data_IF_104012823148
#
_entry.id   IF_104012823148
#
_cell.length_a   1.000
_cell.length_b   1.000
_cell.length_c   1.000
_cell.angle_alpha   90.00
_cell.angle_beta   90.00
_cell.angle_gamma   90.00
#
_symmetry.space_group_name_H-M   'P 1'
#
loop_
_entity.id
_entity.type
_entity.pdbx_description
1 polymer ?
#
# COMPACT_ATOMS: atom_id res chain seq x y z
N UNK A 1 6.43 8.59 40.64
CA UNK A 1 7.54 8.37 39.45
C UNK A 1 6.69 6.84 39.05
N UNK A 2 5.75 6.93 38.38
CA UNK A 2 5.46 5.59 37.71
C UNK A 2 6.71 4.67 37.01
N UNK A 3 7.13 3.68 37.56
CA UNK A 3 8.46 3.31 36.99
C UNK A 3 8.51 2.87 35.72
N UNK A 4 9.60 3.97 35.07
CA UNK A 4 9.70 3.46 33.80
C UNK A 4 10.09 1.79 33.37
N UNK A 5 8.87 1.14 32.82
CA UNK A 5 9.32 -0.21 32.37
C UNK A 5 10.18 -0.32 30.97
N UNK A 6 10.41 -1.63 30.57
CA UNK A 6 11.10 -1.19 28.99
C UNK A 6 10.67 -2.58 28.54
N UNK A 7 10.24 -2.68 27.44
CA UNK A 7 9.53 -3.56 26.38
C UNK A 7 10.66 -4.07 25.62
N UNK A 8 10.65 -5.16 25.15
CA UNK A 8 11.16 -5.68 23.64
C UNK A 8 10.29 -5.85 22.59
N UNK A 9 11.28 -4.87 21.42
CA UNK A 9 10.75 -5.02 20.08
C UNK A 9 11.42 -5.94 19.53
N UNK A 10 12.32 -6.43 19.21
CA UNK A 10 13.02 -7.39 18.54
C UNK A 10 13.80 -7.52 18.99
N UNK A 11 14.16 -9.27 18.99
CA UNK A 11 15.36 -9.76 18.95
C UNK A 11 15.90 -10.96 18.01
N UNK A 12 17.38 -10.37 17.65
CA UNK A 12 18.05 -10.61 16.72
C UNK A 12 18.75 -12.21 16.66
N UNK A 13 19.11 -13.07 15.81
CA UNK A 13 19.77 -14.28 15.88
C UNK A 13 20.88 -14.40 16.68
N UNK A 14 21.74 -13.41 16.65
CA UNK A 14 22.84 -13.03 17.39
C UNK A 14 22.76 -12.39 18.92
N UNK A 15 21.35 -13.04 19.21
CA UNK A 15 20.98 -12.51 20.89
C UNK A 15 20.90 -10.95 21.23
N UNK A 16 21.32 -9.92 20.13
CA UNK A 16 21.46 -8.68 20.05
C UNK A 16 19.58 -7.98 20.24
N UNK A 17 18.69 -7.93 21.39
CA UNK A 17 17.77 -6.79 21.95
C UNK A 17 17.45 -5.67 21.53
N UNK A 18 16.48 -5.19 20.76
CA UNK A 18 15.68 -3.63 20.59
C UNK A 18 14.90 -3.17 21.54
N UNK A 19 14.72 -2.63 22.22
CA UNK A 19 13.63 -2.30 23.63
C UNK A 19 13.65 -0.62 23.80
N UNK A 20 12.28 -0.41 23.82
CA UNK A 20 12.11 1.13 24.17
C UNK A 20 11.34 1.49 25.41
N UNK A 21 11.49 2.41 26.23
CA UNK A 21 10.64 2.42 27.13
C UNK A 21 9.30 2.76 27.15
N UNK A 22 8.44 2.49 28.62
CA UNK A 22 6.81 2.57 28.50
C UNK A 22 6.54 3.73 29.28
N UNK A 23 5.00 4.26 29.09
CA UNK A 23 4.26 3.91 28.72
C UNK A 23 4.82 4.74 27.14
N UNK A 24 4.38 3.77 25.53
CA UNK A 24 4.34 4.74 24.47
C UNK A 24 3.26 5.30 24.36
N UNK A 25 3.81 6.59 24.38
CA UNK A 25 3.33 8.10 25.08
C UNK A 25 3.53 8.52 22.90
N UNK A 26 2.42 9.59 22.68
CA UNK A 26 2.69 10.53 21.61
C UNK A 26 1.82 11.94 21.85
N UNK A 27 2.98 12.65 21.30
CA UNK A 27 2.99 13.83 21.35
C UNK A 27 2.27 14.72 20.34
N UNK A 28 2.21 14.35 20.01
CA UNK A 28 1.03 14.52 18.29
C UNK A 28 -0.15 15.23 18.67
N UNK A 29 -0.47 16.21 18.37
CA UNK A 29 -1.76 16.48 17.96
C UNK A 29 -2.37 16.40 16.83
N UNK A 30 -3.29 15.17 16.70
CA UNK A 30 -3.68 14.55 15.33
C UNK A 30 -5.14 15.89 15.16
N UNK A 31 -5.21 16.64 15.49
CA UNK A 31 -6.28 17.79 14.80
C UNK A 31 -5.00 18.76 14.09
N UNK A 32 -3.93 19.24 14.52
CA UNK A 32 -2.85 19.64 13.48
C UNK A 32 -2.76 18.83 12.74
N UNK A 33 -2.28 17.67 12.98
CA UNK A 33 -1.61 17.30 11.88
C UNK A 33 -3.06 16.76 10.47
N UNK A 34 -4.09 16.79 10.95
CA UNK A 34 -5.47 16.50 10.07
C UNK A 34 -5.43 17.97 9.35
N UNK A 35 -5.25 19.02 10.12
CA UNK A 35 -5.29 20.39 9.46
C UNK A 35 -4.28 20.75 8.91
N UNK A 36 -3.28 20.57 8.75
CA UNK A 36 -1.68 21.28 8.11
C UNK A 36 -1.69 20.26 6.89
N UNK A 37 -1.69 18.68 6.83
CA UNK A 37 -2.56 18.02 5.55
C UNK A 37 -3.25 18.92 5.01
N UNK A 38 -4.62 18.90 5.41
CA UNK A 38 -5.43 19.12 4.32
C UNK A 38 -6.32 17.90 4.21
N UNK A 39 -6.11 16.82 5.32
CA UNK A 39 -6.62 15.38 5.06
C UNK A 39 -8.30 15.68 5.33
N UNK A 40 -9.16 14.82 4.21
CA UNK A 40 -10.20 15.03 4.65
C UNK A 40 -11.09 14.47 5.66
N UNK A 41 -12.22 14.45 6.35
CA UNK A 41 -12.85 14.29 7.68
C UNK A 41 -13.03 12.70 7.67
N UNK A 42 -13.41 12.02 6.60
CA UNK A 42 -13.48 10.87 6.76
C UNK A 42 -12.63 9.60 6.85
N UNK A 43 -10.65 10.19 6.80
CA UNK A 43 -9.83 9.27 7.28
C UNK A 43 -10.03 9.37 8.40
N UNK A 44 -9.98 8.32 8.79
CA UNK A 44 -9.77 7.86 10.42
C UNK A 44 -8.45 7.78 11.38
N UNK A 45 -8.08 8.74 11.32
CA UNK A 45 -7.08 8.72 12.41
C UNK A 45 -7.02 7.59 13.69
N UNK A 46 -8.48 7.45 14.22
CA UNK A 46 -8.17 6.37 15.44
C UNK A 46 -7.88 5.03 14.78
N UNK A 47 -7.58 4.87 13.83
CA UNK A 47 -7.32 3.67 13.27
C UNK A 47 -5.27 3.91 13.33
N UNK A 48 -4.97 3.20 14.42
CA UNK A 48 -3.55 3.17 14.93
C UNK A 48 -2.54 3.66 13.29
N UNK A 49 -2.60 2.17 12.39
CA UNK A 49 -1.45 2.31 10.97
C UNK A 49 -1.96 3.25 9.96
N UNK A 50 -3.67 4.34 10.03
CA UNK A 50 -3.04 5.48 9.20
C UNK A 50 -3.23 6.60 10.42
N UNK A 51 -3.11 6.79 11.40
CA UNK A 51 -2.60 7.62 12.40
C UNK A 51 -0.98 7.68 12.01
N UNK A 52 -0.44 6.32 12.09
CA UNK A 52 1.06 6.30 11.88
C UNK A 52 1.36 7.19 10.46
N UNK A 53 0.77 6.59 9.37
CA UNK A 53 0.54 7.01 8.02
C UNK A 53 1.05 8.77 7.65
N UNK A 54 -0.13 9.01 8.35
CA UNK A 54 -0.34 10.43 8.66
C UNK A 54 0.34 11.57 9.20
N UNK A 55 0.84 10.78 10.50
CA UNK A 55 1.97 11.30 10.85
C UNK A 55 3.28 11.44 10.43
N UNK A 56 3.30 10.35 10.03
CA UNK A 56 4.82 10.33 9.46
C UNK A 56 5.02 10.91 8.43
N UNK A 57 4.34 11.28 7.00
CA UNK A 57 3.83 12.10 6.29
C UNK A 57 4.48 13.54 7.06
N UNK A 58 3.15 14.24 8.03
CA UNK A 58 3.63 15.43 8.62
C UNK A 58 4.70 15.58 9.26
N UNK A 59 5.15 14.74 9.69
CA UNK A 59 6.64 14.63 10.78
C UNK A 59 8.01 14.62 9.71
N UNK A 60 7.98 14.09 8.14
CA UNK A 60 8.45 14.59 7.39
C UNK A 60 8.19 16.14 6.12
N UNK A 61 7.53 16.81 6.07
CA UNK A 61 7.28 17.77 5.78
C UNK A 61 8.02 18.62 6.63
N UNK A 62 7.37 18.55 7.79
CA UNK A 62 8.07 19.65 9.09
C UNK A 62 9.59 19.25 9.06
N UNK A 63 9.60 18.20 8.62
CA UNK A 63 11.46 17.87 9.71
C UNK A 63 12.45 18.64 9.75
N UNK A 64 12.70 19.59 8.72
CA UNK A 64 13.38 20.85 8.74
C UNK A 64 13.71 21.76 10.24
N UNK A 65 12.11 21.88 10.16
CA UNK A 65 12.44 22.91 11.35
C UNK A 65 11.88 22.15 12.40
N UNK A 66 11.30 20.60 12.43
CA UNK A 66 11.32 19.81 13.99
C UNK A 66 12.57 18.80 14.22
N UNK A 67 13.42 19.05 13.61
CA UNK A 67 14.68 18.72 13.63
C UNK A 67 15.93 19.39 13.86
N UNK A 68 15.50 20.55 13.55
CA UNK A 68 16.41 22.02 13.77
C UNK A 68 17.82 21.65 14.54
N UNK A 69 18.80 21.47 14.04
CA UNK A 69 20.03 21.73 15.06
C UNK A 69 20.53 20.23 15.16
N UNK A 70 19.51 19.06 14.98
CA UNK A 70 20.60 17.84 15.00
C UNK A 70 21.11 17.71 13.34
N UNK A 71 22.45 16.47 13.78
CA UNK A 71 23.27 16.53 12.79
C UNK A 71 22.71 15.47 11.84
N UNK A 72 21.70 14.83 11.38
CA UNK A 72 20.92 14.74 10.43
C UNK A 72 19.33 15.56 9.75
N UNK A 73 19.39 16.87 10.14
CA UNK A 73 18.30 17.70 10.08
C UNK A 73 18.70 17.63 7.88
N UNK A 74 17.51 17.33 7.51
CA UNK A 74 16.67 17.51 6.32
C UNK A 74 17.01 18.86 5.90
N UNK A 75 17.11 19.71 5.02
CA UNK A 75 17.66 21.02 4.23
C UNK A 75 16.04 21.21 3.51
N UNK A 76 15.61 20.38 3.00
CA UNK A 76 13.85 20.79 2.29
C UNK A 76 13.22 19.75 3.04
N UNK A 77 11.81 20.09 3.33
CA UNK A 77 10.69 19.14 3.45
C UNK A 77 10.62 17.89 2.14
N UNK A 78 10.32 17.06 3.33
CA UNK A 78 10.22 15.72 2.49
C UNK A 78 8.56 15.09 2.21
N UNK A 79 8.47 14.81 1.00
CA UNK A 79 7.09 14.56 0.78
C UNK A 79 6.98 12.61 0.29
N UNK A 80 6.84 12.57 1.38
CA UNK A 80 6.72 10.49 1.22
C UNK A 80 5.42 10.88 0.94
N UNK A 81 5.15 9.89 -0.63
CA UNK A 81 4.01 8.57 -1.25
C UNK A 81 3.42 7.47 -0.66
N UNK A 82 2.10 7.64 -0.20
CA UNK A 82 1.57 6.32 0.44
C UNK A 82 1.25 5.54 -1.02
N UNK A 83 1.46 4.08 -0.82
CA UNK A 83 1.32 2.97 -1.34
C UNK A 83 0.32 2.54 -0.29
N UNK A 84 -0.28 0.74 -1.43
CA UNK A 84 -1.15 0.00 -0.37
C UNK A 84 -2.52 -0.01 0.64
N UNK A 85 -2.38 -0.54 1.38
CA UNK A 85 -3.81 -0.27 1.81
C UNK A 85 -4.20 1.16 2.84
N UNK A 86 -3.00 1.70 3.67
CA UNK A 86 -2.70 3.34 3.67
C UNK A 86 -3.52 4.09 2.73
N UNK A 87 -2.68 3.94 1.65
CA UNK A 87 -3.49 4.64 0.66
C UNK A 87 -4.86 4.85 0.24
N UNK A 88 -5.11 3.61 0.10
CA UNK A 88 -6.87 3.43 0.24
C UNK A 88 -7.40 4.07 1.30
N UNK A 89 -7.16 3.88 2.61
CA UNK A 89 -7.90 4.55 3.40
C UNK A 89 -7.54 6.17 3.12
N UNK A 90 -6.49 6.40 2.86
CA UNK A 90 -6.62 7.88 2.89
C UNK A 90 -7.28 8.64 1.08
N UNK A 91 -7.52 7.49 0.63
CA UNK A 91 -8.10 8.27 -0.86
C UNK A 91 -9.82 7.64 -0.94
N UNK A 92 -10.16 6.56 -0.24
CA UNK A 92 -11.42 6.08 -0.30
C UNK A 92 -12.08 6.26 0.91
N UNK A 93 -13.27 7.11 1.13
CA UNK A 93 -14.20 7.51 1.90
C UNK A 93 -14.81 5.98 2.69
N UNK A 94 -15.49 5.04 1.56
CA UNK A 94 -16.15 3.53 1.74
C UNK A 94 -15.05 3.35 2.74
N UNK A 95 -13.83 3.35 2.26
CA UNK A 95 -12.69 2.61 3.29
C UNK A 95 -12.60 2.71 4.60
N UNK A 96 -13.20 4.15 5.21
CA UNK A 96 -13.25 3.86 6.38
C UNK A 96 -14.45 4.65 7.24
N UNK A 97 -16.07 3.99 6.43
CA UNK A 97 -17.12 3.95 6.91
C UNK A 97 -17.33 2.42 7.70
N UNK A 98 -17.47 2.79 9.25
CA UNK A 98 -17.73 1.40 9.55
C UNK A 98 -18.73 0.55 9.04
N UNK A 99 -18.76 -0.86 9.45
CA UNK A 99 -19.65 -1.48 8.97
C UNK A 99 -20.08 -1.75 7.10
N UNK A 100 -19.11 -0.98 6.55
CA UNK A 100 -18.64 -0.91 5.24
C UNK A 100 -17.89 -2.04 4.90
N UNK A 101 -18.48 -2.92 3.66
CA UNK A 101 -16.95 -3.62 3.32
C UNK A 101 -15.89 -3.73 3.04
N UNK A 102 -15.59 -2.34 2.45
CA UNK A 102 -14.56 -1.99 1.96
C UNK A 102 -13.82 -1.76 2.97
N UNK A 103 -14.11 -1.40 4.43
CA UNK A 103 -13.64 -0.82 5.36
C UNK A 103 -13.20 -2.07 6.10
N UNK A 104 -11.99 -2.57 5.64
CA UNK A 104 -10.93 -3.69 6.41
C UNK A 104 -10.33 -2.96 7.08
N UNK A 105 -9.36 -3.69 8.14
CA UNK A 105 -7.82 -3.48 8.77
C UNK A 105 -7.12 -3.80 7.80
N UNK A 106 -6.06 -2.52 8.04
CA UNK A 106 -4.69 -2.51 7.35
C UNK A 106 -3.32 -2.74 8.21
N UNK A 107 -2.61 -3.91 7.85
CA UNK A 107 -1.19 -4.09 8.85
C UNK A 107 0.12 -3.25 8.75
N UNK A 108 -0.08 -2.82 7.60
CA UNK A 108 1.34 -2.33 7.20
C UNK A 108 1.21 -0.99 6.28
N UNK A 109 2.56 -0.24 6.17
CA UNK A 109 2.54 1.04 6.08
C UNK A 109 3.32 1.24 4.92
N UNK A 110 3.34 1.33 4.01
CA UNK A 110 4.43 1.02 2.40
C UNK A 110 4.34 2.92 2.27
N UNK A 111 5.37 2.92 1.46
CA UNK A 111 5.71 4.49 1.08
C UNK A 111 6.89 4.24 -0.52
N UNK A 112 6.93 5.22 -0.78
CA UNK A 112 7.93 5.88 -2.04
C UNK A 112 7.99 6.90 -2.01
N UNK A 113 9.76 7.43 -2.12
CA UNK A 113 10.03 8.52 -2.22
C UNK A 113 11.08 8.77 -3.33
N UNK A 114 11.35 10.50 -3.31
CA UNK A 114 12.36 10.38 -4.41
C UNK A 114 13.38 10.25 -4.46
N UNK A 115 14.81 9.99 -5.28
CA UNK A 115 15.65 9.36 -5.14
C UNK A 115 16.82 9.93 -4.55
N UNK A 116 16.40 11.43 -4.71
CA UNK A 116 17.33 12.27 -3.23
C UNK A 116 16.70 12.47 -2.15
N UNK A 117 15.79 11.77 -1.61
CA UNK A 117 15.13 12.14 -0.46
C UNK A 117 15.34 10.21 0.62
N UNK A 118 15.36 9.17 -0.50
CA UNK A 118 15.69 7.66 0.11
C UNK A 118 16.34 7.78 1.16
N UNK A 119 17.74 8.47 1.02
CA UNK A 119 18.21 7.85 2.78
C UNK A 119 17.97 8.58 3.73
N UNK A 120 17.61 10.09 3.29
CA UNK A 120 17.06 11.23 4.51
C UNK A 120 15.66 10.86 4.93
N UNK A 121 14.71 9.89 4.10
CA UNK A 121 13.24 9.77 4.82
C UNK A 121 13.81 8.86 6.28
N UNK A 122 14.54 7.84 5.91
CA UNK A 122 15.13 6.82 6.74
C UNK A 122 15.55 7.12 8.24
N UNK A 123 16.66 8.61 8.11
CA UNK A 123 16.75 9.19 8.84
C UNK A 123 15.56 9.64 9.54
N UNK A 124 14.98 10.50 9.04
CA UNK A 124 13.66 11.06 9.60
C UNK A 124 12.65 10.33 10.18
N UNK A 125 12.59 9.23 9.94
CA UNK A 125 12.00 8.54 10.56
C UNK A 125 12.35 7.81 11.92
N UNK A 126 13.74 7.77 11.94
CA UNK A 126 14.33 7.10 13.08
C UNK A 126 14.34 8.23 13.94
N UNK A 127 14.63 9.18 13.59
CA UNK A 127 14.14 10.67 14.68
C UNK A 127 12.89 10.99 14.99
N UNK A 128 11.93 10.47 14.30
CA UNK A 128 10.44 11.05 14.57
C UNK A 128 9.77 10.61 15.81
N UNK A 129 10.50 9.58 16.90
CA UNK A 129 10.54 9.48 18.22
C UNK A 129 10.75 10.62 19.22
N UNK A 130 11.72 10.64 18.53
CA UNK A 130 12.23 12.03 19.65
C UNK A 130 11.37 13.68 20.24
N UNK A 131 10.85 13.60 19.03
CA UNK A 131 9.26 14.85 18.94
C UNK A 131 8.17 14.47 19.05
N UNK A 132 7.93 13.23 18.03
CA UNK A 132 6.26 12.70 18.45
C UNK A 132 5.94 11.88 18.93
N UNK A 133 6.85 11.64 20.25
CA UNK A 133 6.55 10.47 21.00
C UNK A 133 6.85 8.82 20.90
N UNK A 134 7.08 7.84 21.83
CA UNK A 134 7.27 6.83 21.53
C UNK A 134 6.14 5.81 20.39
N UNK A 135 5.24 6.67 20.98
CA UNK A 135 4.41 5.85 20.19
C UNK A 135 4.60 5.56 18.08
N UNK A 136 5.28 6.48 17.71
CA UNK A 136 6.08 6.49 16.94
C UNK A 136 7.54 6.41 16.36
N UNK A 137 7.67 5.30 17.28
CA UNK A 137 9.30 5.00 17.08
C UNK A 137 9.73 4.03 15.72
N UNK A 138 10.44 4.46 15.03
CA UNK A 138 10.85 3.35 13.96
C UNK A 138 12.42 3.17 14.15
N UNK A 139 12.74 1.89 14.13
CA UNK A 139 14.15 1.47 14.19
C UNK A 139 14.87 0.12 13.08
N UNK A 140 15.67 -0.10 12.75
CA UNK A 140 16.55 -0.83 12.14
C UNK A 140 17.47 -2.15 12.99
N UNK A 141 17.20 -3.07 12.40
CA UNK A 141 17.78 -4.31 13.24
C UNK A 141 19.16 -4.63 11.71
N UNK A 142 19.96 -5.29 12.51
CA UNK A 142 21.02 -5.83 11.52
C UNK A 142 20.58 -6.24 10.65
N UNK A 143 19.58 -7.35 10.40
CA UNK A 143 18.94 -7.55 9.21
C UNK A 143 18.32 -6.82 8.23
N UNK A 144 17.77 -5.61 8.54
CA UNK A 144 17.23 -4.29 7.94
C UNK A 144 18.45 -3.74 7.39
N UNK A 145 19.82 -3.67 8.55
CA UNK A 145 20.24 -2.86 7.83
C UNK A 145 21.74 -3.30 6.43
N UNK A 146 21.65 -4.70 6.35
CA UNK A 146 21.98 -5.75 5.26
C UNK A 146 20.99 -6.00 4.18
N UNK A 147 19.93 -5.96 4.29
CA UNK A 147 18.50 -5.77 3.52
C UNK A 147 19.19 -4.18 2.90
N UNK A 148 18.99 -3.40 3.41
CA UNK A 148 19.22 -1.94 2.80
C UNK A 148 20.29 -1.79 2.10
N UNK A 149 21.57 -2.00 2.30
CA UNK A 149 22.74 -2.06 1.91
C UNK A 149 23.04 -2.87 0.34
N UNK A 150 22.34 -4.05 0.31
CA UNK A 150 21.82 -4.81 -1.03
C UNK A 150 21.27 -4.40 -2.10
N UNK A 151 20.15 -3.42 -1.41
CA UNK A 151 19.08 -2.78 -2.52
C UNK A 151 20.06 -1.27 -2.99
N UNK A 152 21.04 -1.24 -2.26
CA UNK A 152 22.01 0.01 -3.57
C UNK A 152 21.11 1.10 -3.22
N UNK A 153 20.16 1.75 -2.56
CA UNK A 153 19.26 2.70 -1.96
C UNK A 153 17.85 2.72 -2.74
N UNK A 154 17.55 1.97 -3.73
CA UNK A 154 16.44 1.38 -4.41
C UNK A 154 15.22 1.15 -3.71
N UNK A 155 15.46 0.32 -2.48
CA UNK A 155 14.24 0.31 -1.42
C UNK A 155 14.78 -0.24 -0.04
N UNK A 156 13.89 0.71 0.79
CA UNK A 156 14.55 0.42 1.89
C UNK A 156 13.63 -0.44 2.77
N UNK A 157 13.96 -0.99 3.90
CA UNK A 157 13.32 -1.53 5.06
C UNK A 157 13.47 -0.94 6.36
N UNK A 158 12.52 -0.99 7.36
CA UNK A 158 12.37 -0.04 8.39
C UNK A 158 11.18 -0.57 9.39
N UNK A 159 11.49 -0.78 10.66
CA UNK A 159 10.29 -1.60 11.68
C UNK A 159 9.71 -0.43 12.33
N UNK A 160 8.84 -0.47 13.11
CA UNK A 160 7.72 0.75 13.71
C UNK A 160 7.07 -0.33 14.76
N UNK A 161 7.09 -0.03 15.90
CA UNK A 161 6.08 0.04 17.01
C UNK A 161 4.84 -0.27 16.63
N UNK A 162 3.93 -1.09 16.71
CA UNK A 162 2.46 -0.42 16.38
C UNK A 162 1.88 -0.70 17.79
N UNK A 163 2.58 -1.06 18.72
CA UNK A 163 1.82 -1.05 20.24
C UNK A 163 2.02 -1.88 21.08
N UNK A 164 1.32 -2.08 21.87
CA UNK A 164 1.37 -3.40 22.88
C UNK A 164 -0.26 -4.23 23.03
N UNK A 165 0.30 -5.53 22.61
CA UNK A 165 -0.75 -6.41 22.17
C UNK A 165 -0.44 -7.71 23.76
N UNK A 166 -0.98 -8.23 24.82
CA UNK A 166 -1.18 -9.14 25.38
C UNK A 166 0.57 -9.03 26.19
N UNK A 167 1.39 -8.08 26.61
CA UNK A 167 2.09 -7.77 27.14
C UNK A 167 3.44 -7.80 26.23
N UNK A 168 3.35 -7.82 25.16
CA UNK A 168 4.43 -7.33 24.27
C UNK A 168 4.53 -6.66 23.19
N UNK A 169 5.24 -6.43 22.27
CA UNK A 169 5.18 -5.54 21.55
C UNK A 169 5.04 -5.78 20.04
N UNK A 170 4.24 -5.35 19.58
CA UNK A 170 3.50 -5.60 18.18
C UNK A 170 4.52 -4.48 17.35
N UNK A 171 5.29 -5.34 16.88
CA UNK A 171 6.14 -5.02 15.86
C UNK A 171 6.16 -5.12 14.34
N UNK A 172 5.90 -3.75 13.10
CA UNK A 172 5.53 -3.77 11.97
C UNK A 172 6.68 -3.59 11.13
N UNK A 173 6.56 -3.84 10.04
CA UNK A 173 7.74 -3.85 8.94
C UNK A 173 7.44 -2.53 8.02
N UNK A 174 7.97 -2.01 7.37
CA UNK A 174 7.34 -0.50 6.83
C UNK A 174 8.53 -0.70 5.28
N UNK A 175 8.10 -0.74 4.34
CA UNK A 175 9.32 -0.87 3.05
C UNK A 175 8.89 0.84 2.39
N UNK A 176 9.74 1.02 2.01
CA UNK A 176 10.60 2.18 1.29
C UNK A 176 10.68 2.05 0.20
N UNK A 177 10.11 2.36 -0.93
CA UNK A 177 10.28 2.54 -2.51
C UNK A 177 10.79 3.57 -2.65
N UNK A 178 11.83 3.40 -3.99
CA UNK A 178 12.42 4.82 -4.19
C UNK A 178 12.37 4.64 -5.59
N UNK A 179 11.45 5.89 -6.17
CA UNK A 179 10.93 6.34 -7.78
C UNK A 179 10.11 5.02 -8.15
N UNK A 180 10.24 4.10 -7.86
CA UNK A 180 9.61 2.75 -8.71
C UNK A 180 9.00 1.28 -7.28
N UNK A 181 7.77 1.47 -7.73
CA UNK A 181 7.41 -0.25 -6.88
C UNK A 181 7.55 -1.33 -7.92
N UNK A 182 8.75 -2.20 -7.69
CA UNK A 182 9.00 -3.13 -8.78
C UNK A 182 8.62 -4.66 -7.98
N UNK A 183 7.59 -4.93 -8.20
CA UNK A 183 7.00 -6.62 -7.54
C UNK A 183 7.00 -7.05 -9.32
N UNK A 184 5.58 -7.85 -9.81
CA UNK A 184 5.22 -8.37 -10.26
C UNK A 184 5.31 -7.79 -11.69
N UNK A 185 4.91 -6.46 -11.59
CA UNK A 185 5.21 -5.35 -13.25
C UNK A 185 5.97 -3.99 -12.53
N UNK A 186 6.27 -3.34 -12.94
CA UNK A 186 7.02 -1.56 -12.21
C UNK A 186 5.49 -0.62 -12.42
N UNK A 187 5.83 -0.36 -11.45
CA UNK A 187 5.13 1.19 -11.69
C UNK A 187 6.12 2.53 -11.21
N UNK A 188 6.32 3.30 -12.35
CA UNK A 188 7.00 4.12 -11.84
C UNK A 188 6.53 5.57 -11.40
N UNK A 189 7.58 6.16 -10.82
CA UNK A 189 6.69 7.45 -10.05
C UNK A 189 7.94 8.36 -10.44
N UNK A 190 7.51 9.52 -10.75
CA UNK A 190 8.24 10.34 -11.38
C UNK A 190 8.14 11.85 -10.60
N UNK A 191 9.04 12.50 -10.96
CA UNK A 191 9.00 14.15 -10.42
C UNK A 191 7.99 15.10 -9.93
N UNK A 192 6.90 14.74 -10.78
CA UNK A 192 5.35 14.94 -10.87
C UNK A 192 4.60 14.68 -10.08
N UNK A 193 5.24 13.35 -9.80
CA UNK A 193 4.10 12.49 -8.73
C UNK A 193 4.32 13.07 -7.05
N UNK A 194 5.89 13.61 -6.92
CA UNK A 194 5.88 14.49 -5.81
C UNK A 194 5.57 15.29 -5.67
N UNK A 195 5.40 16.06 -6.56
CA UNK A 195 5.14 17.36 -6.68
C UNK A 195 3.51 17.79 -6.63
N UNK A 196 2.74 16.57 -6.75
CA UNK A 196 1.07 16.42 -6.78
C UNK A 196 1.21 15.63 -5.40
N UNK A 197 2.23 15.38 -4.62
CA UNK A 197 1.80 14.92 -3.35
C UNK A 197 0.89 14.89 -2.11
N UNK A 198 0.13 16.43 -2.35
CA UNK A 198 -0.91 17.24 -1.31
C UNK A 198 -2.04 17.30 -2.22
N UNK A 199 -2.13 17.35 -2.98
CA UNK A 199 -3.74 16.93 -4.28
C UNK A 199 -3.83 15.80 -4.51
N UNK A 200 -2.86 14.52 -4.24
CA UNK A 200 -3.44 13.64 -3.92
C UNK A 200 -3.43 12.81 -2.86
N UNK A 201 -3.79 13.70 -2.00
CA UNK A 201 -3.92 13.51 -0.21
C UNK A 201 -2.60 12.59 -0.03
N UNK A 202 -1.30 12.93 -0.24
CA UNK A 202 -0.41 12.15 0.15
C UNK A 202 -0.12 10.46 -0.62
N UNK A 203 -0.70 10.62 -1.50
CA UNK A 203 -0.74 9.26 -1.75
C UNK A 203 0.10 8.92 -3.29
N UNK A 204 0.23 7.58 -3.91
CA UNK A 204 0.35 7.77 -5.16
C UNK A 204 -0.13 8.72 -6.55
N UNK A 205 -1.30 8.85 -6.27
CA UNK A 205 -2.30 9.22 -7.36
C UNK A 205 -3.43 7.59 -7.20
N UNK A 206 -4.88 8.51 -7.98
CA UNK A 206 -5.71 6.88 -7.99
C UNK A 206 -4.97 6.33 -8.97
N UNK A 207 -4.55 6.51 -10.34
CA UNK A 207 -4.63 5.74 -11.01
C UNK A 207 -3.33 4.90 -10.86
N UNK A 208 -2.08 5.16 -10.29
CA UNK A 208 -0.64 4.49 -9.70
C UNK A 208 -1.46 3.43 -8.67
N UNK A 209 -1.83 3.96 -7.76
CA UNK A 209 -2.67 3.09 -7.07
C UNK A 209 -3.29 1.74 -7.75
N UNK A 210 -4.50 2.37 -8.19
CA UNK A 210 -4.97 1.06 -8.69
C UNK A 210 -3.50 -0.23 -9.78
N UNK A 211 -2.77 0.74 -10.31
CA UNK A 211 -2.01 0.14 -10.95
C UNK A 211 -0.91 -0.87 -10.35
N UNK A 212 -0.45 -0.45 -8.71
CA UNK A 212 -0.30 -0.85 -7.81
C UNK A 212 -0.83 -2.35 -7.36
N UNK A 213 -2.01 -2.19 -7.51
CA UNK A 213 -2.86 -3.32 -6.89
C UNK A 213 -3.72 -4.11 -7.96
N UNK A 214 -3.58 -3.51 -8.88
CA UNK A 214 -4.09 -4.64 -10.21
C UNK A 214 -2.92 -5.41 -10.83
N UNK A 215 -1.63 -5.24 -10.60
CA UNK A 215 -0.30 -6.11 -11.34
C UNK A 215 -0.17 -7.30 -10.61
N UNK A 216 -1.37 -8.02 -9.43
CA UNK A 216 -0.84 -8.93 -8.74
C UNK A 216 -1.00 -10.27 -9.76
N UNK A 217 -0.39 -10.87 -9.96
CA UNK A 217 -0.24 -12.25 -10.97
C UNK A 217 0.74 -13.32 -10.70
N UNK A 218 0.26 -14.45 -10.27
CA UNK A 218 1.12 -15.83 -10.59
C UNK A 218 0.49 -16.59 -11.29
N UNK A 219 1.54 -17.95 -10.98
CA UNK A 219 0.64 -19.61 -11.53
C UNK A 219 0.50 -20.83 -10.66
N UNK A 220 0.13 -21.12 -10.29
CA UNK A 220 -0.12 -23.14 -9.59
C UNK A 220 -0.60 -23.87 -10.59
N UNK A 221 -0.14 -24.79 -10.21
CA UNK A 221 -0.71 -26.16 -10.56
C UNK A 221 -2.03 -26.64 -10.85
N UNK A 222 -2.32 -27.17 -11.87
CA UNK A 222 -4.04 -27.27 -11.74
C UNK A 222 -4.24 -28.10 -11.15
N UNK A 223 -3.19 -29.35 -10.61
CA UNK A 223 -3.56 -29.99 -9.26
C UNK A 223 -4.09 -29.53 -8.17
N UNK A 224 -3.70 -28.36 -8.12
CA UNK A 224 -3.40 -27.51 -6.65
C UNK A 224 -5.10 -26.62 -6.83
N UNK A 225 -5.60 -27.39 -7.82
CA UNK A 225 -7.14 -26.78 -7.59
C UNK A 225 -8.26 -26.73 -6.67
N UNK A 226 -8.55 -27.97 -6.30
CA UNK A 226 -9.24 -28.51 -5.01
C UNK A 226 -8.99 -27.72 -3.68
N UNK A 227 -7.37 -27.36 -3.77
CA UNK A 227 -6.64 -26.74 -2.14
C UNK A 227 -7.15 -25.52 -2.42
N UNK A 228 -7.19 -24.87 -3.72
CA UNK A 228 -7.63 -22.97 -3.87
C UNK A 228 -8.81 -23.31 -3.56
N UNK A 229 -10.02 -24.29 -3.68
CA UNK A 229 -11.14 -23.90 -3.61
C UNK A 229 -11.52 -24.60 -2.24
N UNK A 230 -10.88 -25.44 -1.72
CA UNK A 230 -11.09 -25.13 -0.32
C UNK A 230 -10.73 -24.19 0.83
N UNK A 231 -9.68 -23.54 0.36
CA UNK A 231 -9.37 -22.38 1.15
C UNK A 231 -10.45 -21.40 0.63
N UNK A 232 -11.01 -21.42 -0.27
CA UNK A 232 -11.78 -20.65 -0.84
C UNK A 232 -11.45 -19.30 -1.45
N UNK A 233 -10.23 -19.55 -2.00
CA UNK A 233 -9.74 -18.35 -2.87
C UNK A 233 -9.65 -19.08 -4.74
N UNK A 234 -10.44 -19.69 -5.03
CA UNK A 234 -10.95 -19.70 -6.22
C UNK A 234 -11.44 -18.65 -6.96
N UNK A 235 -11.73 -17.68 -6.25
CA UNK A 235 -12.47 -15.89 -7.02
C UNK A 235 -10.96 -15.32 -7.77
N UNK A 236 -9.71 -16.10 -7.04
CA UNK A 236 -8.68 -15.43 -7.75
C UNK A 236 -8.19 -15.67 -9.29
N UNK A 237 -9.00 -16.93 -9.72
CA UNK A 237 -8.25 -17.51 -11.42
C UNK A 237 -8.83 -16.73 -11.84
N UNK A 238 -7.81 -16.42 -13.00
CA UNK A 238 -8.04 -15.31 -14.09
C UNK A 238 -8.19 -16.36 -15.26
N UNK A 239 -9.27 -15.81 -16.34
CA UNK A 239 -9.56 -16.50 -17.39
C UNK A 239 -8.83 -15.92 -18.67
N UNK A 240 -7.81 -17.02 -18.41
CA UNK A 240 -7.19 -16.80 -19.56
C UNK A 240 -6.23 -18.12 -21.11
N UNK A 241 -6.97 -18.15 -21.36
CA UNK A 241 -7.00 -19.57 -22.11
C UNK A 241 -6.20 -19.86 -23.35
N UNK A 242 -4.50 -18.75 -23.50
CA UNK A 242 -3.72 -18.74 -24.40
C UNK A 242 -2.59 -19.67 -23.23
N UNK A 243 -2.37 -19.51 -22.09
CA UNK A 243 -1.56 -19.87 -20.87
C UNK A 243 -0.88 -21.70 -20.85
N UNK A 244 -0.22 -21.85 -20.11
CA UNK A 244 -0.33 -23.32 -20.51
C UNK A 244 -1.28 -23.85 -19.76
N UNK A 245 -1.49 -25.09 -20.14
CA UNK A 245 -2.55 -26.42 -19.75
C UNK A 245 -2.42 -27.08 -18.53
N UNK A 246 -1.29 -26.79 -17.85
CA UNK A 246 -0.85 -27.62 -16.63
C UNK A 246 -1.08 -26.53 -16.00
N UNK A 247 -1.62 -25.65 -15.85
CA UNK A 247 -1.29 -24.24 -14.94
C UNK A 247 -2.94 -23.61 -14.76
N UNK A 248 -2.67 -22.56 -13.54
CA UNK A 248 -3.93 -21.89 -13.43
C UNK A 248 -2.98 -20.41 -13.19
N UNK A 249 -3.59 -19.44 -13.85
CA UNK A 249 -3.52 -18.25 -13.66
C UNK A 249 -4.12 -17.39 -12.59
N UNK A 250 -3.23 -17.17 -11.44
CA UNK A 250 -3.80 -16.54 -10.59
C UNK A 250 -3.54 -15.37 -10.08
N UNK A 251 -4.71 -14.16 -9.35
CA UNK A 251 -4.60 -12.44 -10.14
C UNK A 251 -4.92 -12.37 -8.20
N UNK A 252 -5.49 -10.97 -7.50
CA UNK A 252 -5.60 -10.52 -6.65
C UNK A 252 -5.42 -11.02 -5.32
N UNK A 253 -5.26 -11.13 -4.50
CA UNK A 253 -5.64 -11.67 -3.02
C UNK A 253 -6.76 -10.97 -2.82
N UNK A 254 -8.00 -11.45 -1.65
CA UNK A 254 -9.28 -10.44 -1.14
C UNK A 254 -8.37 -9.30 -0.72
N UNK A 255 -7.51 -9.07 -0.07
CA UNK A 255 -7.13 -7.60 0.56
C UNK A 255 -6.79 -6.70 -0.96
N UNK A 256 -6.16 -7.13 -1.83
CA UNK A 256 -6.27 -6.13 -3.38
C UNK A 256 -7.42 -5.87 -4.09
N UNK A 257 -8.52 -6.95 -4.36
CA UNK A 257 -9.20 -7.47 -4.89
C UNK A 257 -10.78 -5.81 -3.96
N UNK A 258 -10.43 -6.12 -3.10
CA UNK A 258 -11.46 -5.41 -2.19
C UNK A 258 -10.85 -3.53 -2.33
N UNK A 259 -9.60 -3.52 -2.21
CA UNK A 259 -8.57 -2.22 -2.09
C UNK A 259 -9.37 -2.02 -3.14
N UNK A 260 -8.92 -2.17 -4.63
CA UNK A 260 -9.43 -2.09 -6.04
C UNK A 260 -10.47 -1.78 -6.26
N UNK A 261 -11.62 -2.47 -5.86
CA UNK A 261 -13.30 -2.49 -5.98
C UNK A 261 -13.42 -0.82 -4.69
N UNK A 262 -12.57 -0.28 -3.76
CA UNK A 262 -13.20 0.40 -3.27
C UNK A 262 -12.52 1.59 -3.80
N UNK A 263 -11.86 1.80 -4.15
CA UNK A 263 -10.75 2.72 -5.48
C UNK A 263 -12.28 3.08 -6.05
N UNK A 264 -11.76 1.97 -6.94
CA UNK A 264 -12.99 2.45 -8.26
C UNK A 264 -13.98 2.64 -7.91
N UNK A 265 -14.99 1.90 -6.87
CA UNK A 265 -16.35 2.51 -6.15
C UNK A 265 -16.30 3.77 -5.88
N UNK A 266 -15.32 4.36 -5.51
CA UNK A 266 -15.84 6.25 -4.68
C UNK A 266 -14.68 6.99 -5.40
N UNK A 267 -13.40 6.79 -6.55
CA UNK A 267 -12.70 7.42 -7.20
C UNK A 267 -13.02 7.51 -8.88
N UNK A 268 -14.08 6.63 -9.68
CA UNK A 268 -14.20 6.82 -10.69
C UNK A 268 -15.63 7.44 -11.55
N UNK A 269 -16.75 6.88 -10.44
CA UNK A 269 -17.97 7.74 -10.75
C UNK A 269 -18.30 9.09 -9.44
N UNK A 270 -19.42 10.04 -9.85
CA UNK A 270 -19.79 10.50 -8.91
C UNK A 270 -18.20 11.15 -7.79
N UNK A 271 -17.42 11.39 -7.75
CA UNK A 271 -16.00 11.70 -7.19
C UNK A 271 -16.42 13.50 -7.03
N UNK A 272 -16.75 13.48 -5.62
CA UNK A 272 -17.20 14.93 -4.50
C UNK A 272 -16.15 15.40 -4.74
N UNK A 273 -14.80 14.82 -3.98
CA UNK A 273 -13.68 15.45 -3.66
C UNK A 273 -12.90 14.65 -4.04
N UNK A 274 -11.17 15.04 -3.65
CA UNK A 274 -10.16 14.27 -3.72
C UNK A 274 -9.71 13.77 -5.38
N UNK A 275 -8.89 13.52 -5.32
CA UNK A 275 -8.20 12.78 -6.98
C UNK A 275 -9.44 11.88 -7.38
N UNK A 276 -9.55 12.10 -8.83
CA UNK A 276 -10.40 11.07 -9.12
C UNK A 276 -9.36 10.61 -10.01
N UNK A 277 -9.88 9.37 -10.72
CA UNK A 277 -9.37 8.14 -11.36
C UNK A 277 -10.29 7.92 -12.49
N UNK A 278 -8.53 8.79 -13.96
CA UNK A 278 -9.31 9.16 -14.86
C UNK A 278 -8.96 7.45 -16.25
N UNK A 279 -9.91 6.64 -16.46
CA UNK A 279 -9.36 5.88 -17.54
C UNK A 279 -8.41 5.54 -18.70
N UNK A 280 -9.04 7.06 -19.00
CA UNK A 280 -7.72 7.53 -20.09
C UNK A 280 -6.74 7.45 -20.13
N UNK A 281 -6.10 8.29 -18.84
CA UNK A 281 -4.86 8.27 -18.06
C UNK A 281 -3.96 7.10 -17.50
N UNK A 282 -5.11 5.89 -17.70
CA UNK A 282 -4.55 4.84 -16.94
C UNK A 282 -4.43 4.01 -18.14
N UNK A 283 -5.17 4.26 -19.50
CA UNK A 283 -4.39 3.63 -20.34
C UNK A 283 -2.88 3.90 -21.06
N UNK A 284 -2.98 5.41 -20.78
CA UNK A 284 -1.69 6.48 -20.97
C UNK A 284 -0.84 5.46 -20.60
N UNK A 285 -0.83 5.35 -19.09
CA UNK A 285 0.28 4.57 -18.44
C UNK A 285 0.97 2.72 -18.77
N UNK A 286 -0.11 2.74 -19.18
CA UNK A 286 0.01 1.37 -19.75
C UNK A 286 0.36 0.82 -21.42
N UNK A 287 0.34 1.99 -22.08
CA UNK A 287 0.32 2.13 -23.74
C UNK A 287 1.38 1.29 -24.48
N UNK A 288 2.38 1.42 -23.64
CA UNK A 288 3.43 0.55 -24.20
C UNK A 288 4.19 0.03 -23.53
N UNK A 289 3.69 -0.85 -22.23
CA UNK A 289 3.41 -2.17 -21.51
C UNK A 289 2.42 -3.10 -21.22
N UNK A 290 2.74 -3.78 -22.90
CA UNK A 290 1.49 -5.17 -23.01
C UNK A 290 1.34 -5.89 -22.09
N UNK A 291 2.39 -6.33 -21.17
CA UNK A 291 2.51 -7.54 -20.41
C UNK A 291 2.14 -7.10 -19.09
N UNK A 292 2.00 -5.83 -18.75
CA UNK A 292 1.53 -5.15 -17.86
C UNK A 292 -0.40 -4.36 -17.83
N UNK A 293 -0.39 -4.40 -18.75
CA UNK A 293 -1.65 -4.41 -19.62
C UNK A 293 -2.45 -5.32 -19.42
N UNK A 294 -1.93 -6.72 -19.92
CA UNK A 294 -2.91 -7.70 -20.17
C UNK A 294 -3.31 -7.74 -18.85
N UNK A 295 -2.44 -7.65 -17.58
CA UNK A 295 -2.74 -8.24 -16.30
C UNK A 295 -3.59 -7.19 -15.60
N UNK A 296 -3.58 -6.55 -15.65
CA UNK A 296 -4.90 -4.89 -15.24
C UNK A 296 -6.05 -5.20 -16.24
N UNK A 297 -6.06 -6.32 -17.51
CA UNK A 297 -7.13 -6.23 -17.88
C UNK A 297 -7.89 -7.20 -17.49
N UNK A 298 -6.72 -8.34 -17.32
CA UNK A 298 -7.77 -9.94 -16.64
C UNK A 298 -7.87 -9.43 -15.27
N UNK A 299 -7.24 -8.79 -14.06
CA UNK A 299 -7.54 -8.30 -12.58
C UNK A 299 -8.90 -7.60 -12.78
N UNK A 300 -9.21 -6.41 -13.93
CA UNK A 300 -10.30 -5.68 -13.81
C UNK A 300 -11.40 -6.79 -14.48
N UNK A 301 -11.16 -7.80 -15.50
CA UNK A 301 -12.00 -8.30 -15.87
C UNK A 301 -12.72 -9.78 -14.73
N UNK A 302 -11.65 -9.65 -14.09
CA UNK A 302 -12.05 -10.77 -12.57
C UNK A 302 -13.04 -10.23 -11.87
N UNK A 303 -12.65 -8.85 -11.81
CA UNK A 303 -14.22 -8.38 -10.89
C UNK A 303 -15.25 -8.21 -11.06
N UNK A 304 -15.58 -8.28 -12.60
CA UNK A 304 -16.77 -8.33 -13.29
C UNK A 304 -17.35 -9.81 -13.15
N UNK A 305 -16.55 -10.75 -13.27
CA UNK A 305 -16.85 -12.01 -13.22
C UNK A 305 -17.07 -12.85 -12.27
N UNK A 306 -16.84 -11.84 -11.03
CA UNK A 306 -16.69 -12.09 -9.79
C UNK A 306 -18.00 -11.58 -8.35
N UNK A 307 -18.57 -10.82 -9.09
CA UNK A 307 -19.78 -10.38 -8.72
C UNK A 307 -20.66 -11.06 -7.50
N UNK A 308 -20.92 -12.44 -7.78
CA UNK A 308 -21.04 -13.15 -6.67
C UNK A 308 -20.17 -13.25 -5.54
N UNK A 309 -18.92 -13.57 -5.62
CA UNK A 309 -18.00 -13.36 -4.51
C UNK A 309 -18.22 -12.21 -3.95
N UNK A 310 -18.28 -11.05 -4.47
CA UNK A 310 -18.64 -9.95 -4.02
C UNK A 310 -19.80 -9.35 -3.30
N UNK A 311 -20.58 -10.09 -4.09
CA UNK A 311 -22.19 -10.29 -2.76
C UNK A 311 -21.98 -10.72 -1.80
N UNK A 312 -21.07 -12.24 -1.63
CA UNK A 312 -20.45 -13.37 -0.33
C UNK A 312 -20.04 -12.40 0.44
N UNK A 313 -19.17 -11.13 0.39
CA UNK A 313 -18.68 -9.54 0.99
C UNK A 313 -19.10 -8.64 1.74
N UNK A 314 -20.57 -8.76 1.52
CA UNK A 314 -21.60 -7.90 1.75
C UNK A 314 -21.57 -6.56 1.32
N UNK A 315 -21.65 -6.37 -0.21
CA UNK A 315 -21.37 -5.59 -1.34
C UNK A 315 -23.19 -5.81 -1.05
N UNK A 316 -23.36 -4.68 -1.58
CA UNK A 316 -24.69 -4.68 -2.35
C UNK A 316 -25.53 -4.40 -3.42
N UNK A 317 -26.18 -4.44 -3.87
CA UNK A 317 -26.44 -5.05 -5.40
C UNK A 317 -26.41 -3.26 -6.06
N UNK A 318 -26.86 -2.33 -5.22
CA UNK A 318 -26.19 -0.85 -5.78
C UNK A 318 -24.95 -0.57 -6.27
N UNK A 319 -24.09 -0.96 -4.82
CA UNK A 319 -22.04 -0.78 -4.95
C UNK A 319 -22.11 -2.32 -5.95
N UNK A 320 -22.46 -3.37 -5.98
CA UNK A 320 -22.16 -4.11 -7.06
C UNK A 320 -22.08 -3.22 -8.57
N UNK A 321 -23.33 -3.10 -8.75
CA UNK A 321 -24.26 -2.19 -10.23
C UNK A 321 -22.92 -0.84 -10.36
N UNK A 322 -22.45 0.10 -9.56
CA UNK A 322 -21.63 1.18 -9.40
C UNK A 322 -20.32 0.54 -10.11
N UNK A 323 -19.95 -0.47 -9.26
CA UNK A 323 -18.87 -1.28 -9.29
C UNK A 323 -18.66 -1.55 -10.60
N UNK A 324 -19.40 -2.41 -11.51
CA UNK A 324 -19.38 -2.95 -12.23
C UNK A 324 -19.52 -2.03 -13.63
N UNK A 325 -20.07 -0.49 -13.64
CA UNK A 325 -20.41 0.41 -14.48
C UNK A 325 -18.92 1.35 -14.15
N UNK A 326 -18.42 1.68 -13.55
CA UNK A 326 -17.03 2.05 -13.38
C UNK A 326 -16.29 1.29 -13.89
N UNK A 327 -15.69 -0.26 -13.62
CA UNK A 327 -14.90 -0.96 -13.62
C UNK A 327 -14.86 -1.17 -15.80
N UNK A 328 -15.79 -1.25 -16.07
CA UNK A 328 -16.11 -1.48 -17.77
C UNK A 328 -15.91 0.04 -18.16
N UNK A 329 -16.49 1.13 -17.92
CA UNK A 329 -15.33 2.24 -18.10
C UNK A 329 -13.98 2.07 -18.23
N UNK A 330 -12.91 1.89 -17.14
CA UNK A 330 -11.98 1.32 -17.39
C UNK A 330 -11.35 0.27 -18.07
N UNK A 331 -11.94 -0.59 -18.50
CA UNK A 331 -11.60 -1.98 -19.36
C UNK A 331 -12.08 -1.25 -20.62
N UNK A 332 -12.72 -0.34 -21.00
CA UNK A 332 -13.37 0.11 -21.86
C UNK A 332 -11.95 0.79 -22.59
N UNK A 333 -11.36 1.80 -21.79
CA UNK A 333 -10.75 2.48 -22.47
C UNK A 333 -9.19 2.04 -22.54
N UNK A 334 -9.19 1.06 -22.05
CA UNK A 334 -7.66 0.07 -22.09
C UNK A 334 -7.58 -0.89 -23.61
N UNK A 335 -6.74 -0.45 -24.14
CA UNK A 335 -6.31 -0.76 -25.20
C UNK A 335 -6.65 -2.60 -25.02
N UNK A 336 -7.00 -3.44 -25.66
CA UNK A 336 -6.78 -4.59 -26.07
C UNK A 336 -5.11 -5.23 -26.54
N UNK A 337 -4.65 -6.23 -25.60
CA UNK A 337 -3.47 -6.72 -25.95
C UNK A 337 -3.21 -7.31 -26.93
N UNK A 338 -2.03 -7.12 -27.92
CA UNK A 338 -2.39 -7.76 -29.48
C UNK A 338 -1.83 -9.07 -29.19
N UNK A 339 -1.05 -9.20 -28.49
CA UNK A 339 0.13 -10.49 -28.27
C UNK A 339 -0.52 -11.47 -27.25
N UNK A 340 -0.81 -12.49 -27.93
CA UNK A 340 -0.84 -14.19 -26.95
C UNK A 340 0.32 -14.54 -25.99
N UNK A 341 0.69 -15.09 -24.86
CA UNK A 341 2.01 -15.25 -23.49
C UNK A 341 1.49 -16.22 -23.51
N UNK A 342 2.19 -17.57 -24.05
CA UNK A 342 2.29 -19.12 -22.90
C UNK A 342 2.96 -18.98 -22.22
N UNK A 343 3.70 -18.02 -21.78
CA UNK A 343 4.94 -17.74 -20.28
C UNK A 343 4.28 -16.85 -19.68
N UNK A 344 5.29 -16.96 -18.32
CA UNK A 344 5.26 -16.02 -17.32
C UNK A 344 5.44 -14.52 -18.18
N UNK A 345 4.30 -13.58 -18.10
CA UNK A 345 4.74 -12.39 -18.60
C UNK A 345 5.14 -11.53 -18.13
N UNK A 346 5.19 -11.87 -16.22
CA UNK A 346 5.86 -11.08 -15.29
C UNK A 346 7.12 -11.44 -14.10
N UNK A 347 7.38 -10.56 -13.53
CA UNK A 347 8.64 -10.84 -12.76
C UNK A 347 8.36 -12.16 -11.69
N UNK A 348 9.22 -13.17 -12.00
CA UNK A 348 8.70 -14.38 -11.13
C UNK A 348 9.64 -14.38 -10.10
N UNK A 349 10.65 -13.58 -9.88
CA UNK A 349 11.47 -13.63 -9.50
C UNK A 349 11.45 -13.12 -7.45
N UNK A 350 9.65 -12.27 -7.38
CA UNK A 350 9.54 -11.64 -6.45
C UNK A 350 8.68 -12.60 -5.65
N UNK A 351 8.56 -12.94 -4.19
CA UNK A 351 8.17 -14.29 -3.47
C UNK A 351 6.90 -14.18 -3.78
N UNK A 352 6.40 -14.92 -4.18
CA UNK A 352 5.21 -15.46 -4.04
C UNK A 352 4.14 -15.87 -2.81
N UNK A 353 3.03 -15.33 -2.78
CA UNK A 353 2.46 -15.49 -1.04
C UNK A 353 1.77 -16.68 -1.30
N UNK A 354 2.22 -17.64 0.41
CA UNK A 354 1.82 -18.60 0.35
C UNK A 354 0.18 -19.14 0.24
N UNK A 355 -0.28 -20.62 -0.32
CA UNK A 355 -1.61 -20.36 -0.21
C UNK A 355 -2.01 -20.88 1.09
N UNK A 356 -2.63 -19.85 1.78
CA UNK A 356 -2.69 -20.58 3.72
C UNK A 356 -4.72 -20.40 3.72
#
# INVERSE_FOLDING_TARGET
>A
MVGMGSIVLYRERDGRVYTIDEPLDSNLDLNTVRLELGLPEYVDLNQRTVRRAAATIWFSINSPKLLAGSKNQPKEALYPLLIGGAAIKMLCESANQEGNPFNRSIGDIDFVVSKKDGSKFIQVLLNMSSVAGRAYHYFVTEGDRMFNALRAGTRYRVRAVEGVADGEAVVKTTDVFVEKMELRHTVKLEDEDFRQAKPNIYTVGAEKLLLTKAQVITELDKKSLPELEAAGQAFRILNYPYYKDSKLVIGMEQKDMMDLCALIHDRVLDVKSGPRLDPQRVSELLKKDQKFLLTVRLNLQNILDRSDWLRSKGLSEHQITKLTEATKSILNALPNPDKKWDKPWWNTDVETPVIT
#
